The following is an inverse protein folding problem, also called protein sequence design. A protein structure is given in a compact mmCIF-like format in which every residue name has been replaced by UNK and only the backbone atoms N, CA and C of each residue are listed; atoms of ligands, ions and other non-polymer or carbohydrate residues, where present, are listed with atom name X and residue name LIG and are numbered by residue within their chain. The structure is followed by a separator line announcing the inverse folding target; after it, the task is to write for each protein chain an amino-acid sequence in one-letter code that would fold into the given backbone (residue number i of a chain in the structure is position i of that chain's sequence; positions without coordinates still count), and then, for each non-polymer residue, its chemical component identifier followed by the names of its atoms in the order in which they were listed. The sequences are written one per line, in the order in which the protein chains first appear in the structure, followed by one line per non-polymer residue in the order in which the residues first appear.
data_IF_188635701676
#
_entry.id   IF_188635701676
#
_cell.length_a   1.000
_cell.length_b   1.000
_cell.length_c   1.000
_cell.angle_alpha   90.00
_cell.angle_beta   90.00
_cell.angle_gamma   90.00
#
_symmetry.space_group_name_H-M   'P 1'
#
loop_
_entity.id
_entity.type
_entity.pdbx_description
1 polymer ?
#
# COMPACT_ATOMS: atom_id res chain seq x y z
N UNK A 1 -7.95 -4.54 25.67
CA UNK A 1 -9.81 -4.07 25.28
C UNK A 1 -9.60 -2.47 24.91
N UNK A 2 -8.40 -1.82 26.09
CA UNK A 2 -8.55 -0.15 25.83
C UNK A 2 -8.04 -0.01 24.19
N UNK A 3 -6.50 -0.60 23.77
CA UNK A 3 -6.29 -0.14 22.79
C UNK A 3 -7.55 -0.68 21.31
N UNK A 4 -7.83 -1.48 21.26
CA UNK A 4 -9.34 -1.72 20.32
C UNK A 4 -10.42 -0.56 20.20
N UNK A 5 -10.33 -0.01 21.12
CA UNK A 5 -11.61 1.35 21.53
C UNK A 5 -10.94 2.31 20.54
N UNK A 6 -9.56 2.68 20.84
CA UNK A 6 -8.95 3.59 20.01
C UNK A 6 -8.86 3.26 18.70
N UNK A 7 -8.61 2.24 18.21
CA UNK A 7 -8.92 1.82 16.42
C UNK A 7 -9.36 2.60 15.54
N UNK A 8 -11.28 3.03 15.77
CA UNK A 8 -11.90 4.12 15.01
C UNK A 8 -11.62 5.43 14.78
N UNK A 9 -10.46 6.25 15.91
CA UNK A 9 -10.24 7.20 15.96
C UNK A 9 -8.92 7.83 15.33
N UNK A 10 -7.91 6.51 15.16
CA UNK A 10 -6.79 6.69 14.89
C UNK A 10 -6.50 6.10 13.37
N UNK A 11 -7.31 4.66 12.82
CA UNK A 11 -7.34 4.49 11.83
C UNK A 11 -8.72 4.55 11.10
N UNK A 12 -8.08 5.61 10.35
CA UNK A 12 -9.84 6.10 9.66
C UNK A 12 -9.37 6.69 8.32
N UNK A 13 -10.45 6.69 7.25
CA UNK A 13 -10.33 7.31 6.43
C UNK A 13 -9.98 8.85 6.30
N UNK A 14 -8.77 9.40 5.92
CA UNK A 14 -8.50 10.56 5.23
C UNK A 14 -9.83 11.29 5.01
N UNK A 15 -10.01 12.76 5.67
CA UNK A 15 -10.15 14.08 5.06
C UNK A 15 -9.79 14.31 4.01
N UNK A 16 -10.53 15.19 3.25
CA UNK A 16 -10.13 16.00 1.98
C UNK A 16 -9.37 16.71 1.37
N UNK A 17 -8.76 17.42 2.74
CA UNK A 17 -7.13 18.09 2.92
C UNK A 17 -6.16 17.37 3.10
N UNK A 18 -6.13 15.96 3.91
CA UNK A 18 -4.86 14.90 3.99
C UNK A 18 -5.39 13.85 2.46
N UNK A 19 -6.34 14.19 1.76
CA UNK A 19 -6.48 13.54 0.33
C UNK A 19 -5.71 14.27 -0.58
N UNK A 20 -5.67 15.63 -0.10
CA UNK A 20 -4.87 16.70 -1.18
C UNK A 20 -3.54 16.55 -1.14
N UNK A 21 -3.04 16.77 0.14
CA UNK A 21 -1.90 16.62 1.21
C UNK A 21 -1.26 15.23 0.33
N UNK A 22 -1.94 14.13 0.39
CA UNK A 22 -1.45 12.89 -0.17
C UNK A 22 -1.05 12.93 -1.84
N UNK A 23 -1.57 13.59 -2.30
CA UNK A 23 -1.85 13.35 -3.91
C UNK A 23 -0.97 14.21 -4.22
N UNK A 24 -0.79 15.36 -3.51
CA UNK A 24 0.50 16.27 -3.75
C UNK A 24 1.71 15.47 -3.58
N UNK A 25 1.97 14.87 -2.48
CA UNK A 25 3.30 13.58 -2.09
C UNK A 25 3.17 12.94 -3.53
N UNK A 26 2.38 11.97 -3.88
CA UNK A 26 2.45 11.19 -5.03
C UNK A 26 2.93 11.82 -6.17
N UNK A 27 1.82 12.68 -6.50
CA UNK A 27 2.40 13.30 -7.89
C UNK A 27 3.57 14.22 -7.91
N UNK A 28 4.69 14.38 -6.88
CA UNK A 28 5.99 15.01 -6.78
C UNK A 28 6.62 13.71 -7.29
N UNK A 29 6.51 13.00 -6.19
CA UNK A 29 7.43 11.40 -5.78
C UNK A 29 7.57 10.36 -7.18
N UNK A 30 6.34 10.08 -7.93
CA UNK A 30 6.18 9.16 -9.23
C UNK A 30 4.78 9.58 -10.20
N UNK A 31 4.39 10.97 -9.96
CA UNK A 31 3.67 11.57 -11.25
C UNK A 31 2.09 11.21 -11.44
N UNK A 32 1.79 10.36 -10.12
CA UNK A 32 0.19 9.92 -9.80
C UNK A 32 -0.42 11.27 -8.96
N UNK A 33 -0.81 11.98 -10.00
CA UNK A 33 -2.06 13.09 -9.74
C UNK A 33 -2.72 12.90 -8.83
N UNK A 34 -3.15 11.93 -8.72
CA UNK A 34 -5.12 12.00 -7.85
C UNK A 34 -4.36 10.28 -7.06
N UNK A 35 -2.93 9.86 -6.61
CA UNK A 35 -3.09 9.39 -6.00
C UNK A 35 -3.06 10.08 -4.42
N UNK A 36 -4.10 8.61 -3.91
CA UNK A 36 -3.95 8.93 -2.19
C UNK A 36 -3.48 8.09 -1.66
N UNK A 37 -3.12 7.59 -1.79
CA UNK A 37 -2.26 6.38 -0.62
C UNK A 37 -2.28 5.07 -1.61
N UNK A 38 -1.54 3.00 -0.68
CA UNK A 38 -1.24 2.51 -1.58
C UNK A 38 -2.40 1.40 -0.77
N UNK A 39 -2.64 0.13 -1.52
CA UNK A 39 -3.01 -0.69 -1.06
C UNK A 39 -2.44 -2.34 -1.17
N UNK A 40 -1.58 -3.00 -0.28
CA UNK A 40 -0.50 -4.23 -0.10
C UNK A 40 -1.41 -5.47 0.95
N UNK A 41 -0.78 -6.32 0.95
CA UNK A 41 -0.85 -7.45 1.52
C UNK A 41 0.48 -7.54 2.38
N UNK A 42 0.75 -8.15 3.72
CA UNK A 42 1.39 -8.35 4.08
C UNK A 42 1.17 -9.82 4.86
N UNK A 43 2.45 -10.82 4.76
CA UNK A 43 2.74 -11.48 5.38
C UNK A 43 3.18 -11.42 6.87
N UNK A 44 2.30 -12.37 8.21
CA UNK A 44 2.73 -12.23 9.53
C UNK A 44 2.98 -13.97 9.46
N UNK A 45 4.00 -13.77 9.79
CA UNK A 45 4.98 -15.76 10.14
C UNK A 45 4.54 -15.86 11.52
N UNK A 46 3.90 -17.19 12.01
CA UNK A 46 2.89 -17.38 13.06
C UNK A 46 4.35 -18.84 13.31
N UNK A 47 5.08 -19.21 12.61
CA UNK A 47 6.03 -20.16 13.10
C UNK A 47 7.29 -19.73 12.94
N UNK A 48 8.23 -19.94 13.97
CA UNK A 48 9.57 -19.36 13.20
C UNK A 48 10.46 -19.42 12.27
N UNK A 49 10.65 -18.92 11.95
CA UNK A 49 11.77 -19.02 9.91
C UNK A 49 13.19 -18.61 10.50
N UNK A 50 14.34 -19.51 9.74
CA UNK A 50 15.61 -18.91 9.92
C UNK A 50 15.94 -18.00 8.97
N UNK A 51 16.34 -17.25 9.72
CA UNK A 51 17.06 -15.90 9.26
C UNK A 51 16.91 -15.07 7.94
N UNK A 52 16.42 -13.83 8.09
CA UNK A 52 16.54 -13.05 7.17
C UNK A 52 17.11 -11.22 7.43
N UNK A 53 18.23 -10.83 6.87
CA UNK A 53 18.81 -9.79 7.16
C UNK A 53 17.96 -9.28 7.03
N UNK A 54 18.22 -7.86 7.65
CA UNK A 54 17.05 -6.01 7.74
C UNK A 54 17.81 -5.21 7.14
N UNK A 55 17.59 -4.95 6.40
CA UNK A 55 17.89 -3.12 5.22
C UNK A 55 16.82 -2.06 6.14
N UNK A 56 17.98 -1.12 6.68
CA UNK A 56 17.18 0.05 7.17
C UNK A 56 17.18 0.86 6.43
N UNK A 57 15.48 1.67 6.39
CA UNK A 57 15.51 2.84 5.61
C UNK A 57 13.88 3.63 6.44
N UNK A 58 14.37 4.47 6.93
CA UNK A 58 13.94 5.44 7.94
C UNK A 58 13.05 6.59 6.90
N UNK A 59 11.51 6.30 6.85
CA UNK A 59 10.43 7.53 5.96
C UNK A 59 9.96 8.04 6.87
N UNK A 60 9.12 9.21 6.88
CA UNK A 60 8.24 10.05 7.64
C UNK A 60 6.99 9.54 7.28
N UNK A 61 5.68 9.79 8.05
CA UNK A 61 4.54 10.16 7.81
C UNK A 61 3.26 9.10 7.19
N UNK A 62 3.77 7.69 7.36
CA UNK A 62 3.06 6.97 6.58
C UNK A 62 2.00 6.53 7.09
N UNK A 63 0.26 6.40 7.41
CA UNK A 63 -0.12 5.95 8.64
C UNK A 63 -0.82 4.75 8.02
N UNK A 64 -1.55 4.38 8.52
CA UNK A 64 -2.63 3.10 8.04
C UNK A 64 -4.02 3.65 8.47
N UNK A 65 -4.71 3.72 7.25
CA UNK A 65 -5.94 4.12 7.01
C UNK A 65 -6.97 3.20 6.64
N UNK A 66 -6.62 2.04 6.41
CA UNK A 66 -7.40 0.56 7.15
C UNK A 66 -6.62 -0.35 7.15
N UNK A 67 -7.37 -1.40 7.95
CA UNK A 67 -6.23 -2.63 8.16
C UNK A 67 -7.60 -4.23 8.52
N UNK A 68 -7.03 -4.88 7.59
CA UNK A 68 -7.79 -5.99 7.12
C UNK A 68 -7.08 -6.97 8.19
N UNK A 69 -7.06 -8.14 8.38
CA UNK A 69 -6.38 -9.08 9.10
C UNK A 69 -7.39 -10.34 9.36
N UNK A 70 -6.86 -11.97 9.36
CA UNK A 70 -7.86 -13.18 9.86
C UNK A 70 -7.75 -13.82 8.77
N UNK A 71 -7.02 -13.46 7.77
CA UNK A 71 -7.02 -14.34 6.12
C UNK A 71 -5.35 -15.23 6.27
N UNK A 72 -5.44 -16.24 5.47
CA UNK A 72 -4.34 -17.58 5.92
C UNK A 72 -3.44 -16.85 4.54
N UNK A 73 -2.49 -16.73 4.90
CA UNK A 73 -1.57 -16.38 3.80
C UNK A 73 -1.28 -16.80 1.99
N UNK A 74 -2.41 -18.00 2.19
CA UNK A 74 -2.21 -18.93 0.79
C UNK A 74 -3.68 -17.90 0.06
N UNK A 75 -4.03 -16.94 0.72
CA UNK A 75 -4.87 -16.05 -0.14
C UNK A 75 -4.77 -15.08 -0.64
N UNK A 76 -5.36 -15.17 -2.28
CA UNK A 76 -5.32 -13.94 -3.24
C UNK A 76 -5.74 -12.53 -2.56
N UNK A 77 -4.95 -11.82 -2.47
CA UNK A 77 -4.69 -10.36 -2.03
C UNK A 77 -6.29 -9.61 -2.61
N UNK A 78 -6.75 -10.03 -4.00
CA UNK A 78 -7.57 -9.77 -4.64
C UNK A 78 -9.10 -10.13 -4.07
N UNK A 79 -8.74 -11.43 -3.83
CA UNK A 79 -10.19 -11.70 -2.87
C UNK A 79 -9.93 -11.58 -1.63
N UNK A 80 -9.22 -11.41 -0.38
CA UNK A 80 -9.00 -10.78 0.56
C UNK A 80 -9.73 -8.91 0.66
N UNK A 81 -9.31 -8.65 -0.61
CA UNK A 81 -10.10 -6.95 -0.54
C UNK A 81 -11.54 -7.40 -0.92
N UNK A 82 -11.97 -7.76 -1.38
CA UNK A 82 -12.99 -8.69 -2.24
C UNK A 82 -14.10 -8.60 -0.95
N UNK A 83 -13.45 -9.66 0.18
CA UNK A 83 -14.51 -9.87 1.20
C UNK A 83 -13.89 -8.83 2.69
N UNK A 84 -13.27 -7.64 2.49
CA UNK A 84 -12.85 -6.74 3.48
C UNK A 84 -14.10 -6.04 3.70
N UNK A 85 -14.07 -5.26 4.62
CA UNK A 85 -15.02 -4.41 5.32
C UNK A 85 -15.08 -3.22 4.45
N UNK A 86 -14.39 -2.64 3.56
CA UNK A 86 -14.22 -1.60 2.88
C UNK A 86 -14.57 -1.65 1.31
N UNK A 87 -14.12 -2.32 0.99
CA UNK A 87 -14.41 -3.04 -0.53
C UNK A 87 -15.33 -2.49 -1.22
N UNK A 88 -16.63 -2.52 -0.77
CA UNK A 88 -18.13 -1.77 -1.31
C UNK A 88 -18.20 -0.22 -1.03
N UNK A 89 -17.34 0.25 0.23
CA UNK A 89 -17.08 1.70 0.51
C UNK A 89 -15.70 2.29 -0.63
N UNK A 90 -14.87 2.15 -1.12
CA UNK A 90 -13.80 2.10 -2.00
C UNK A 90 -14.34 3.46 -3.22
N UNK A 91 -15.65 3.35 -4.10
CA UNK A 91 -15.60 3.50 -4.69
C UNK A 91 -16.32 5.08 -4.56
N UNK A 92 -16.99 5.42 -3.05
CA UNK A 92 -17.14 6.36 -2.27
C UNK A 92 -16.05 7.34 -1.49
N UNK A 93 -15.31 6.75 -0.94
CA UNK A 93 -13.77 6.95 -0.24
C UNK A 93 -13.28 7.70 -0.83
N UNK A 94 -12.88 6.86 -2.27
CA UNK A 94 -11.99 7.57 -3.14
C UNK A 94 -12.17 8.81 -3.96
N UNK A 95 -13.45 8.58 -4.40
CA UNK A 95 -14.03 9.74 -5.42
C UNK A 95 -13.43 10.02 -6.44
N UNK A 96 -13.03 11.33 -6.49
CA UNK A 96 -11.96 11.26 -8.01
C UNK A 96 -10.78 10.93 -7.79
N UNK A 97 -10.30 10.19 -6.62
CA UNK A 97 -9.08 10.22 -6.28
C UNK A 97 -8.63 8.24 -6.43
N UNK A 98 -7.79 8.17 -6.05
CA UNK A 98 -7.61 6.87 -6.45
C UNK A 98 -6.21 5.90 -5.07
N UNK A 99 -6.32 4.62 -4.90
CA UNK A 99 -4.83 4.40 -4.43
C UNK A 99 -4.55 3.02 -5.56
N UNK A 100 -2.81 3.18 -5.17
CA UNK A 100 -2.04 2.47 -5.75
C UNK A 100 -2.14 0.66 -5.09
N UNK A 101 -2.17 0.06 -6.44
CA UNK A 101 -1.97 -1.54 -5.66
C UNK A 101 -0.82 -2.40 -6.72
N UNK A 102 -0.40 -3.83 -6.30
CA UNK A 102 0.41 -4.24 -7.31
C UNK A 102 -0.58 -5.46 -8.52
N UNK A 103 -0.31 -6.14 -9.01
CA UNK A 103 -1.00 -6.61 -10.26
C UNK A 103 -2.12 -7.84 -9.33
N UNK A 104 -1.97 -8.17 -8.64
CA UNK A 104 -2.58 -9.42 -7.92
C UNK A 104 -3.98 -8.65 -7.91
N UNK A 105 -3.98 -7.18 -7.74
CA UNK A 105 -5.55 -6.51 -7.81
C UNK A 105 -6.18 -6.15 -9.27
N UNK A 106 -7.71 -6.22 -8.94
CA UNK A 106 -7.96 -5.60 -10.08
C UNK A 106 -8.08 -4.09 -10.46
N UNK A 107 -7.65 -3.68 -11.94
CA UNK A 107 -7.63 -2.38 -11.71
C UNK A 107 -9.28 -1.93 -12.16
N UNK A 108 -9.09 -0.82 -11.10
CA UNK A 108 -10.86 0.07 -11.17
C UNK A 108 -10.30 1.47 -10.92
N UNK A 109 -11.71 1.93 -11.18
CA UNK A 109 -11.44 3.97 -10.78
C UNK A 109 -10.52 4.29 -9.63
N UNK A 110 -10.85 3.68 -8.72
CA UNK A 110 -10.68 3.75 -7.52
C UNK A 110 -9.11 2.97 -7.27
N UNK A 111 -8.57 2.34 -7.91
CA UNK A 111 -7.55 1.68 -7.37
C UNK A 111 -6.70 1.04 -8.65
N UNK A 112 -5.63 1.80 -8.70
CA UNK A 112 -4.79 2.15 -10.41
C UNK A 112 -3.32 0.50 -9.86
N UNK A 113 -3.55 -0.77 -10.87
CA UNK A 113 -2.55 -1.33 -10.79
C UNK A 113 -1.64 -1.15 -11.93
N UNK A 114 -0.31 -1.93 -11.77
CA UNK A 114 0.50 -2.12 -13.28
C UNK A 114 -0.31 -2.46 -14.70
N UNK A 115 0.58 -2.63 -15.47
CA UNK A 115 0.03 -3.17 -16.55
C UNK A 115 1.02 -3.94 -16.46
N UNK A 116 0.27 -5.54 -16.98
CA UNK A 116 0.91 -6.72 -17.03
C UNK A 116 1.97 -6.71 -18.27
N UNK A 117 3.11 -7.03 -17.63
CA UNK A 117 4.66 -7.40 -19.01
C UNK A 117 4.33 -8.64 -19.19
N UNK A 118 3.69 -8.58 -20.84
CA UNK A 118 3.65 -10.01 -21.74
C UNK A 118 4.57 -9.90 -22.61
N UNK A 119 5.83 -9.31 -22.60
CA UNK A 119 7.29 -9.09 -23.45
C UNK A 119 6.66 -7.77 -24.84
N UNK A 120 5.41 -7.06 -24.48
CA UNK A 120 4.82 -6.22 -25.53
C UNK A 120 4.88 -4.87 -25.19
N UNK A 121 4.93 -4.43 -23.54
CA UNK A 121 4.83 -2.93 -23.00
C UNK A 121 5.42 -1.82 -23.78
N UNK A 122 4.73 -0.74 -24.27
CA UNK A 122 5.57 -0.09 -24.64
C UNK A 122 6.40 0.69 -23.73
N UNK A 123 7.20 1.87 -24.29
CA UNK A 123 8.12 2.42 -23.29
C UNK A 123 7.21 3.51 -22.83
N UNK A 124 5.94 3.78 -22.84
CA UNK A 124 5.54 4.67 -21.96
C UNK A 124 4.51 3.79 -20.69
N UNK A 125 4.57 2.61 -21.12
CA UNK A 125 3.48 1.89 -20.31
C UNK A 125 4.76 0.98 -19.58
N UNK A 126 5.50 0.53 -19.86
CA UNK A 126 6.80 0.49 -18.99
C UNK A 126 6.89 1.98 -17.77
N UNK A 127 7.36 2.48 -18.36
CA UNK A 127 7.70 4.59 -17.48
C UNK A 127 6.36 4.38 -16.86
N UNK A 128 4.90 4.29 -17.07
CA UNK A 128 4.08 3.85 -16.06
C UNK A 128 4.18 2.88 -15.24
N UNK A 129 4.56 1.80 -15.08
CA UNK A 129 4.72 0.38 -14.15
C UNK A 129 5.92 1.30 -13.60
N UNK A 130 6.79 1.51 -13.72
CA UNK A 130 8.23 2.09 -13.14
C UNK A 130 7.76 3.03 -12.25
N UNK A 131 7.06 3.97 -12.28
CA UNK A 131 6.53 5.04 -11.33
C UNK A 131 5.34 4.65 -10.40
N UNK A 132 4.65 3.40 -10.89
CA UNK A 132 3.77 2.70 -9.99
C UNK A 132 4.58 2.49 -9.06
N UNK A 133 5.33 1.50 -9.13
CA UNK A 133 6.36 0.69 -8.02
C UNK A 133 6.80 1.94 -7.14
N UNK A 134 7.56 2.71 -7.91
CA UNK A 134 8.08 3.98 -6.68
C UNK A 134 7.18 4.79 -6.12
N UNK A 135 5.74 4.79 -6.16
CA UNK A 135 4.94 5.01 -5.38
C UNK A 135 4.48 4.03 -4.41
N UNK A 136 4.46 2.47 -4.72
CA UNK A 136 4.44 2.15 -3.50
C UNK A 136 5.01 1.15 -3.00
N UNK A 137 6.72 1.94 -3.20
CA UNK A 137 7.63 1.91 -1.69
C UNK A 137 7.01 2.46 -0.58
N UNK A 138 6.18 3.33 -0.60
CA UNK A 138 5.93 4.13 0.62
C UNK A 138 4.80 2.66 1.28
N UNK A 139 4.25 2.41 0.85
CA UNK A 139 3.34 1.58 1.92
C UNK A 139 4.35 -0.02 2.34
N UNK A 140 5.57 -0.35 1.27
CA UNK A 140 6.66 -1.41 1.85
C UNK A 140 7.32 -1.11 2.81
N UNK A 141 7.78 0.55 2.85
CA UNK A 141 8.30 1.11 4.22
C UNK A 141 7.43 1.40 5.03
N UNK A 142 6.15 1.73 5.49
CA UNK A 142 5.27 1.43 6.21
C UNK A 142 5.19 0.36 7.03
N UNK A 143 5.58 -0.89 6.32
CA UNK A 143 5.20 -2.22 6.95
C UNK A 143 6.65 -2.45 7.40
N UNK A 144 7.47 -2.29 7.07
CA UNK A 144 8.96 -2.36 7.59
C UNK A 144 9.56 -1.75 8.82
N UNK A 145 8.65 -0.39 8.91
CA UNK A 145 9.06 0.17 9.94
C UNK A 145 7.68 -0.47 10.79
N UNK A 146 6.44 -0.55 10.86
CA UNK A 146 5.60 -1.65 11.45
C UNK A 146 6.19 -2.81 12.00
N UNK A 147 7.25 -3.35 11.03
CA UNK A 147 7.84 -4.62 11.96
C UNK A 147 8.75 -4.31 12.87
N UNK A 148 9.62 -3.35 12.49
CA UNK A 148 10.65 -2.97 13.42
C UNK A 148 10.73 -2.49 14.38
N UNK A 149 9.34 -1.75 14.11
CA UNK A 149 8.39 -1.14 15.76
C UNK A 149 8.35 -2.01 16.86
N UNK A 150 7.36 -3.04 16.16
CA UNK A 150 6.96 -4.22 16.62
C UNK A 150 7.39 -5.38 16.25
N UNK A 151 8.42 -5.69 16.49
CA UNK A 151 9.25 -7.25 16.21
C UNK A 151 8.38 -8.45 16.44
N UNK A 152 7.34 -8.82 17.38
CA UNK A 152 6.73 -9.20 17.57
C UNK A 152 5.75 -9.64 16.46
N UNK A 153 5.62 -8.90 15.59
CA UNK A 153 4.91 -9.41 13.98
C UNK A 153 5.73 -9.74 12.83
N UNK A 154 6.95 -9.81 13.30
CA UNK A 154 7.88 -10.96 12.35
C UNK A 154 7.44 -12.25 12.67
N UNK A 155 7.56 -12.78 14.23
CA UNK A 155 7.91 -13.71 14.75
C UNK A 155 6.91 -13.94 15.80
N UNK A 156 5.32 -13.99 15.66
CA UNK A 156 4.44 -14.23 16.10
C UNK A 156 3.98 -15.54 16.89
N UNK A 157 4.39 -15.45 18.40
CA UNK A 157 4.08 -16.91 19.21
C UNK A 157 2.85 -16.82 19.60
N UNK A 158 2.16 -15.79 19.55
CA UNK A 158 1.02 -15.65 20.22
C UNK A 158 -0.27 -17.45 19.47
N UNK A 159 -0.59 -17.69 20.39
CA UNK A 159 -1.30 -19.28 19.52
C UNK A 159 -3.03 -18.48 19.82
N UNK A 160 -3.30 -18.74 18.80
CA UNK A 160 -4.73 -18.33 18.14
C UNK A 160 -5.56 -16.86 17.82
N UNK A 161 -6.11 -17.17 16.36
CA UNK A 161 -6.55 -16.60 15.45
C UNK A 161 -6.79 -15.04 15.94
N UNK A 162 -8.05 -15.29 16.99
CA UNK A 162 -8.49 -14.10 17.81
C UNK A 162 -7.54 -13.19 18.50
N UNK A 163 -6.79 -13.76 19.10
CA UNK A 163 -5.52 -12.79 19.56
C UNK A 163 -4.51 -12.10 19.00
N UNK A 164 -4.35 -12.72 17.42
CA UNK A 164 -3.81 -11.97 16.60
C UNK A 164 -4.26 -11.14 15.71
N UNK A 165 -5.88 -11.11 15.16
CA UNK A 165 -6.61 -9.95 15.44
C UNK A 165 -7.37 -8.77 15.78
N UNK A 166 -6.85 -9.16 17.42
CA UNK A 166 -6.61 -7.97 18.18
C UNK A 166 -5.12 -7.07 18.00
N UNK A 167 -4.25 -8.72 18.66
CA UNK A 167 -2.97 -7.57 18.14
C UNK A 167 -2.50 -6.74 17.59
N UNK A 168 -2.74 -7.33 15.88
CA UNK A 168 -2.24 -6.88 14.80
C UNK A 168 -2.78 -5.20 14.51
N UNK A 169 -4.01 -5.41 14.60
CA UNK A 169 -4.67 -3.69 14.59
C UNK A 169 -3.91 -3.04 15.55
N UNK A 170 -4.01 -3.09 17.19
CA UNK A 170 -3.24 -2.45 18.28
C UNK A 170 -2.01 -1.84 17.82
N UNK A 171 -1.14 -3.15 17.03
CA UNK A 171 0.29 -2.55 16.88
C UNK A 171 0.28 -1.00 15.79
N UNK A 172 -0.74 -1.56 14.56
CA UNK A 172 -1.15 -0.35 13.94
C UNK A 172 -1.44 1.02 13.99
N UNK A 173 -2.36 0.78 15.27
CA UNK A 173 -2.92 2.27 15.93
C UNK A 173 -1.83 2.65 16.42
N UNK A 174 -0.62 2.00 17.37
CA UNK A 174 0.42 2.13 17.82
C UNK A 174 1.45 3.24 17.26
N UNK A 175 1.45 2.54 15.57
CA UNK A 175 2.68 2.80 14.82
C UNK A 175 2.03 4.03 14.55
N UNK A 176 0.39 4.03 14.24
CA UNK A 176 -0.01 5.43 13.37
C UNK A 176 0.18 6.93 14.36
N UNK A 177 -0.12 6.55 15.99
CA UNK A 177 0.45 7.74 16.92
C UNK A 177 1.45 8.01 17.30
N UNK A 178 2.63 7.23 17.00
CA UNK A 178 3.98 6.98 17.13
C UNK A 178 4.17 7.95 15.75
N UNK A 179 4.19 7.68 14.73
CA UNK A 179 3.98 8.39 13.25
C UNK A 179 3.66 10.16 13.46
N UNK A 180 2.41 10.70 14.50
CA UNK A 180 2.26 11.57 14.72
C UNK A 180 3.23 12.59 15.32
N UNK A 181 4.02 11.79 16.18
CA UNK A 181 4.90 12.68 16.93
C UNK A 181 6.53 12.60 16.29
N UNK A 182 6.82 11.87 15.57
CA UNK A 182 7.75 11.61 14.71
C UNK A 182 7.93 12.64 13.26
N UNK A 183 7.45 13.92 13.22
CA UNK A 183 7.39 14.89 12.35
C UNK A 183 8.63 15.62 11.68
N UNK A 184 9.98 15.21 12.27
CA UNK A 184 11.33 15.88 12.29
C UNK A 184 12.20 15.36 11.67
N UNK A 185 12.20 14.32 10.61
CA UNK A 185 12.95 13.79 10.20
C UNK A 185 12.80 13.23 8.55
N UNK A 186 13.57 14.24 7.67
CA UNK A 186 13.76 13.99 6.14
C UNK A 186 15.23 13.09 6.13
N UNK A 187 14.86 11.89 5.03
CA UNK A 187 15.92 11.60 4.46
C UNK A 187 15.66 10.99 3.07
N UNK A 188 16.65 11.52 2.40
CA UNK A 188 16.77 11.21 0.40
C UNK A 188 17.07 10.15 0.27
N UNK A 189 16.18 9.23 -0.51
CA UNK A 189 17.32 7.76 -1.19
C UNK A 189 16.80 7.59 -2.13
N UNK A 190 17.34 7.17 -3.33
CA UNK A 190 16.65 6.50 -4.51
C UNK A 190 16.45 5.45 -4.23
N UNK A 191 15.34 4.68 -4.86
CA UNK A 191 14.97 3.44 -5.28
C UNK A 191 16.13 2.52 -5.79
N UNK A 192 16.58 0.97 -4.98
CA UNK A 192 16.99 -0.06 -6.36
C UNK A 192 15.55 -0.92 -6.18
N UNK A 193 14.68 -1.04 -7.60
CA UNK A 193 13.72 -1.41 -8.21
C UNK A 193 14.29 -3.26 -8.91
N UNK A 194 14.45 -3.91 -8.47
CA UNK A 194 13.22 -4.87 -8.78
C UNK A 194 12.61 -5.82 -8.54
N UNK A 195 11.54 -5.91 -9.21
CA UNK A 195 10.42 -6.44 -8.96
C UNK A 195 10.40 -7.64 -9.99
N UNK A 196 9.93 -8.53 -9.45
CA UNK A 196 9.17 -9.80 -10.82
C UNK A 196 7.49 -9.31 -10.32
N UNK A 197 7.83 -9.75 -11.72
CA UNK A 197 6.10 -9.56 -12.53
C UNK A 197 5.62 -10.60 -13.01
N UNK A 198 5.13 -11.82 -12.20
CA UNK A 198 4.54 -13.03 -12.64
C UNK A 198 2.88 -12.50 -11.61
N UNK A 199 2.28 -12.32 -12.48
CA UNK A 199 0.61 -12.35 -11.62
C UNK A 199 -0.02 -12.55 -12.73
N UNK A 200 -1.32 -13.74 -12.86
CA UNK A 200 -2.34 -14.09 -13.10
C UNK A 200 -3.30 -13.53 -13.22
N UNK A 201 -3.99 -12.26 -14.32
CA UNK A 201 -5.13 -12.01 -14.78
C UNK A 201 -5.69 -11.01 -16.04
N UNK A 202 -6.39 -10.64 -16.35
CA UNK A 202 -7.28 -10.21 -17.55
C UNK A 202 -6.39 -8.90 -18.19
N UNK A 203 -5.79 -9.02 -19.30
CA UNK A 203 -5.30 -8.39 -19.72
C UNK A 203 -5.97 -6.95 -20.32
N UNK A 204 -7.41 -7.06 -20.55
CA UNK A 204 -7.85 -5.79 -21.12
C UNK A 204 -8.93 -5.32 -20.05
N UNK A 205 -9.14 -5.55 -18.74
CA UNK A 205 -9.44 -4.73 -18.18
C UNK A 205 -9.12 -3.86 -17.40
N UNK A 206 -9.11 -2.42 -17.36
CA UNK A 206 -8.43 -1.70 -16.69
C UNK A 206 -7.74 -0.45 -17.93
N UNK A 207 -7.49 -0.77 -19.02
CA UNK A 207 -6.63 0.71 -19.66
C UNK A 207 -7.20 1.56 -20.28
N UNK A 208 -8.99 1.44 -19.97
CA UNK A 208 -9.76 2.56 -20.28
C UNK A 208 -9.18 3.64 -18.59
N UNK A 209 -8.93 2.95 -17.54
CA UNK A 209 -8.12 3.98 -16.17
C UNK A 209 -7.11 4.27 -16.21
N UNK A 210 -5.98 3.34 -17.16
CA UNK A 210 -4.55 3.00 -16.93
C UNK A 210 -4.01 4.35 -17.85
N UNK A 211 -5.08 4.71 -19.12
CA UNK A 211 -4.74 4.83 -20.39
C UNK A 211 -4.78 6.59 -20.30
N UNK A 212 -5.44 6.79 -19.92
CA UNK A 212 -5.20 8.69 -19.61
C UNK A 212 -4.71 9.19 -18.98
N UNK A 213 -4.54 8.10 -17.57
CA UNK A 213 -2.88 8.59 -15.94
C UNK A 213 -1.76 8.34 -17.22
N UNK A 214 -1.68 7.40 -17.80
CA UNK A 214 -0.44 6.72 -18.31
C UNK A 214 0.01 7.83 -19.26
N UNK A 215 -1.05 8.54 -20.71
CA UNK A 215 -0.91 9.66 -21.31
C UNK A 215 -0.57 10.62 -20.47
N UNK A 216 -0.79 11.21 -19.12
CA UNK A 216 -0.25 12.54 -18.53
C UNK A 216 1.16 12.49 -18.17
N UNK A 217 1.38 11.22 -17.44
CA UNK A 217 2.76 10.66 -17.12
C UNK A 217 3.42 11.03 -18.15
N UNK A 218 3.48 10.71 -19.25
CA UNK A 218 4.22 10.45 -20.39
C UNK A 218 4.76 12.12 -21.12
N UNK A 219 3.49 12.93 -20.77
CA UNK A 219 3.55 14.12 -21.21
C UNK A 219 4.56 14.84 -20.15
N UNK A 220 4.73 14.76 -19.02
CA UNK A 220 5.43 15.43 -17.85
C UNK A 220 7.06 14.55 -17.92
N UNK A 221 6.88 13.87 -18.75
CA UNK A 221 8.50 13.21 -18.72
C UNK A 221 8.96 14.22 -20.29
N UNK A 222 8.55 14.48 -20.98
CA UNK A 222 8.72 15.38 -22.10
C UNK A 222 8.83 17.08 -21.89
N UNK A 223 8.63 17.16 -20.63
CA UNK A 223 8.59 19.28 -20.27
C UNK A 223 10.03 18.81 -19.40
#
# INVERSE_FOLDING_TARGET
MFISSLSPDVIKWPTQQQNLESSEFFNRTCYFSKAIGCIDGTHIQIDPPKRSKDDYINRKGITFINIFVGYPGSSHDSWVLQNSTIYDKLPSYCGDYYLLGDSAYPCKKYLVTPYRDNGHLTNAQKYFNLNLSSGRIAIEHSFGMLKQRFRQIYYCKLRGMEKLCHFIPACCVLHNIANEDDLDFICDTSPDVTDDFTAHGDISRGNHVRGPICQEIELRRNT
#
